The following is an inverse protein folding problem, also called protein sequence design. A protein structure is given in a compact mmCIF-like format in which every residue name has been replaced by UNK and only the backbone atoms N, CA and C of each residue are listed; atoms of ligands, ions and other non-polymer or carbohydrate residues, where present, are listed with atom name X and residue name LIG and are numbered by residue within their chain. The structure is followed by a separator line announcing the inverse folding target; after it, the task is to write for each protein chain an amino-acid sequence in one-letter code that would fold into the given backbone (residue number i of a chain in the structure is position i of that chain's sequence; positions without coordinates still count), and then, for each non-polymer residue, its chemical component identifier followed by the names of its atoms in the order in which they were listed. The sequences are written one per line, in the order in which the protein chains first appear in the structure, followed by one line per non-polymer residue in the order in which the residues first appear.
data_IF_939637303529
#
_entry.id   IF_939637303529
#
_cell.length_a   1.000
_cell.length_b   1.000
_cell.length_c   1.000
_cell.angle_alpha   90.00
_cell.angle_beta   90.00
_cell.angle_gamma   90.00
#
_symmetry.space_group_name_H-M   'P 1'
#
loop_
_entity.id
_entity.type
_entity.pdbx_description
1 polymer ?
#
# COMPACT_ATOMS: atom_id res chain seq x y z
N UNK A 1 11.51 -8.38 -14.33
CA UNK A 1 10.76 -8.17 -13.17
C UNK A 1 9.34 -8.40 -13.09
N UNK A 2 8.22 -7.98 -13.38
CA UNK A 2 6.77 -8.34 -12.83
C UNK A 2 6.80 -10.07 -13.12
N UNK A 3 6.97 -10.25 -14.23
CA UNK A 3 6.36 -11.86 -14.54
C UNK A 3 7.15 -12.63 -13.40
N UNK A 4 8.23 -12.19 -13.39
CA UNK A 4 8.86 -13.17 -12.02
C UNK A 4 8.52 -13.05 -10.45
N UNK A 5 7.69 -11.68 -10.74
CA UNK A 5 6.85 -12.03 -9.04
C UNK A 5 5.72 -12.49 -9.35
N UNK A 6 5.11 -12.50 -10.91
CA UNK A 6 3.68 -13.22 -10.72
C UNK A 6 3.72 -14.78 -10.66
N UNK A 7 5.27 -15.34 -10.43
CA UNK A 7 5.33 -16.63 -10.75
C UNK A 7 5.78 -17.24 -9.05
N UNK A 8 5.10 -16.32 -8.23
CA UNK A 8 5.89 -16.54 -6.19
C UNK A 8 4.52 -17.09 -5.98
N UNK A 9 4.52 -17.82 -5.25
CA UNK A 9 3.30 -18.54 -4.49
C UNK A 9 2.62 -17.72 -3.18
N UNK A 10 4.17 -16.78 -2.95
CA UNK A 10 3.40 -16.07 -1.60
C UNK A 10 3.29 -14.23 -2.07
N UNK A 11 3.17 -14.02 -3.49
CA UNK A 11 2.92 -12.71 -4.02
C UNK A 11 1.93 -12.81 -5.04
N UNK A 12 1.14 -11.62 -4.33
CA UNK A 12 -0.13 -11.56 -5.23
C UNK A 12 -0.02 -9.93 -5.49
N UNK A 13 -0.65 -9.85 -6.86
CA UNK A 13 -0.69 -8.29 -7.61
C UNK A 13 -1.95 -7.92 -7.90
N UNK A 14 -2.07 -6.71 -7.31
CA UNK A 14 -3.30 -6.05 -7.81
C UNK A 14 -3.24 -4.74 -8.48
N UNK A 15 -4.17 -4.31 -9.51
CA UNK A 15 -4.01 -2.58 -10.17
C UNK A 15 -5.37 -2.62 -9.67
N UNK A 16 -5.22 -1.13 -9.32
CA UNK A 16 -6.40 -0.03 -9.42
C UNK A 16 -6.27 1.03 -10.43
N UNK A 17 -6.92 1.56 -10.62
CA UNK A 17 -6.88 2.82 -11.73
C UNK A 17 -6.97 4.10 -11.20
N UNK A 18 -7.52 4.43 -9.54
CA UNK A 18 -7.91 5.17 -8.44
C UNK A 18 -7.41 5.59 -7.51
N UNK A 19 -6.33 5.66 -7.15
CA UNK A 19 -5.83 5.78 -5.77
C UNK A 19 -5.24 6.85 -4.95
N UNK A 20 -6.17 7.70 -4.27
CA UNK A 20 -5.41 8.98 -3.47
C UNK A 20 -4.16 9.24 -2.79
N UNK A 21 -4.18 7.70 -1.97
CA UNK A 21 -2.91 7.54 -1.74
C UNK A 21 -1.51 7.37 -2.47
N UNK A 22 -0.34 7.91 -1.85
CA UNK A 22 0.53 7.75 -3.28
C UNK A 22 1.26 6.59 -2.65
N UNK A 23 1.59 6.07 -1.21
CA UNK A 23 2.06 4.89 -0.64
C UNK A 23 1.33 4.31 0.35
N UNK A 24 1.14 2.84 0.45
CA UNK A 24 1.15 2.18 2.29
C UNK A 24 1.90 0.89 1.80
N UNK A 25 2.55 1.07 3.26
CA UNK A 25 2.97 -0.17 3.39
C UNK A 25 3.10 -0.64 4.84
N UNK A 26 2.54 -2.21 5.05
CA UNK A 26 1.86 -2.40 6.40
C UNK A 26 2.33 -3.49 6.64
N UNK A 27 3.39 -4.31 8.02
CA UNK A 27 3.99 -5.45 8.09
C UNK A 27 3.50 -5.62 9.32
N UNK A 28 4.09 -6.81 9.72
CA UNK A 28 3.91 -6.88 11.21
C UNK A 28 4.08 -6.40 12.57
N UNK A 29 5.58 -5.05 12.14
CA UNK A 29 5.53 -4.51 12.85
C UNK A 29 5.93 -3.05 12.64
N UNK A 30 5.33 -2.07 11.85
CA UNK A 30 5.12 -1.47 11.16
C UNK A 30 4.20 -0.79 10.18
N UNK A 31 3.82 -0.05 10.47
CA UNK A 31 2.85 0.98 9.37
C UNK A 31 4.11 2.06 8.48
N UNK A 32 4.17 2.52 6.96
CA UNK A 32 4.67 3.38 6.80
C UNK A 32 3.73 4.20 5.59
N UNK A 33 3.23 5.30 5.74
CA UNK A 33 2.38 5.44 4.88
C UNK A 33 3.21 7.12 4.30
N UNK A 34 3.18 6.95 2.56
CA UNK A 34 3.35 8.09 2.03
C UNK A 34 2.31 9.09 1.65
N UNK A 35 2.50 10.48 1.32
CA UNK A 35 0.79 11.13 1.08
C UNK A 35 1.34 12.19 0.18
N UNK A 36 0.81 12.86 -0.71
CA UNK A 36 0.93 13.88 -1.65
C UNK A 36 0.83 15.52 -0.76
N UNK A 37 1.67 16.08 -1.32
CA UNK A 37 2.26 17.55 -1.08
C UNK A 37 0.58 18.07 -1.77
N UNK A 38 0.04 19.37 -1.12
CA UNK A 38 -1.35 20.27 -1.40
C UNK A 38 -0.90 20.07 -2.67
N UNK A 39 -0.14 20.01 -3.85
CA UNK A 39 0.04 20.25 -5.32
C UNK A 39 -0.02 18.62 -5.97
N UNK A 40 -0.24 17.71 -5.30
CA UNK A 40 -0.19 16.80 -5.94
C UNK A 40 1.09 16.04 -5.84
N UNK A 41 1.90 16.66 -6.09
CA UNK A 41 3.57 16.09 -6.39
C UNK A 41 3.67 15.28 -4.28
N UNK A 42 4.47 13.90 -4.85
CA UNK A 42 5.33 13.36 -4.24
C UNK A 42 6.50 13.63 -4.08
N UNK A 43 6.75 13.92 -2.40
CA UNK A 43 7.99 13.99 -1.64
C UNK A 43 8.96 13.08 -1.25
N UNK A 44 8.85 11.91 -1.35
CA UNK A 44 9.49 10.77 -0.70
C UNK A 44 9.36 11.08 0.77
N UNK A 45 8.25 11.17 1.32
CA UNK A 45 8.20 11.18 2.93
C UNK A 45 7.62 10.59 3.38
N UNK A 46 8.08 10.07 4.15
CA UNK A 46 6.99 9.02 5.20
C UNK A 46 6.70 9.38 6.22
N UNK A 47 5.84 8.86 6.78
CA UNK A 47 4.98 8.91 8.21
C UNK A 47 5.28 7.22 8.75
N UNK A 48 5.94 7.05 9.77
CA UNK A 48 6.85 5.78 10.27
C UNK A 48 5.90 5.33 11.60
N UNK A 49 5.02 4.41 11.83
CA UNK A 49 4.72 3.84 13.20
C UNK A 49 4.66 2.65 13.46
N UNK A 50 5.42 2.20 14.46
CA UNK A 50 5.32 1.08 15.36
C UNK A 50 4.58 0.38 16.40
N UNK A 51 2.97 1.77 16.24
CA UNK A 51 2.01 1.59 17.10
C UNK A 51 0.70 0.30 16.51
N UNK A 52 0.36 -0.47 17.21
CA UNK A 52 -0.61 -1.64 17.21
C UNK A 52 -1.75 -1.13 16.22
N UNK A 53 -2.50 -0.38 17.08
CA UNK A 53 -3.21 0.68 16.73
C UNK A 53 -3.71 1.26 14.97
N UNK A 54 -2.18 1.92 14.83
CA UNK A 54 -1.61 2.64 13.29
C UNK A 54 -1.38 1.38 12.57
N UNK A 55 -1.01 0.67 12.86
CA UNK A 55 -0.96 -0.76 11.90
C UNK A 55 -2.20 -1.63 11.43
N UNK A 56 -3.06 -1.88 12.40
CA UNK A 56 -4.75 -1.73 12.47
C UNK A 56 -5.51 -1.27 11.30
N UNK A 57 -5.17 0.42 11.77
CA UNK A 57 -5.51 1.33 10.77
C UNK A 57 -5.15 1.13 9.32
N UNK A 58 -3.69 1.04 9.12
CA UNK A 58 -3.16 0.78 7.46
C UNK A 58 -3.34 -0.15 7.14
N UNK A 59 -3.61 -1.68 7.86
CA UNK A 59 -3.93 -2.90 7.43
C UNK A 59 -5.84 -2.35 6.73
N UNK A 60 -6.49 -1.73 7.44
CA UNK A 60 -7.72 -1.54 7.26
C UNK A 60 -7.70 -0.83 5.76
N UNK A 61 -6.81 0.36 5.54
CA UNK A 61 -7.02 1.10 4.22
C UNK A 61 -6.20 0.18 3.22
N UNK A 62 -5.60 -0.13 3.41
CA UNK A 62 -4.80 -1.75 2.80
C UNK A 62 -5.58 -2.32 1.96
N UNK A 63 -6.54 -3.04 2.87
CA UNK A 63 -7.86 -3.98 2.43
C UNK A 63 -8.80 -3.74 1.65
N UNK A 64 -9.22 -2.26 2.12
CA UNK A 64 -10.34 -1.18 1.25
C UNK A 64 -9.48 -0.80 0.09
N UNK A 65 -8.34 -0.63 -0.10
CA UNK A 65 -7.97 -0.57 -1.64
C UNK A 65 -7.78 -1.38 -2.45
N UNK A 66 -7.50 -2.41 -1.67
CA UNK A 66 -7.63 -4.15 -2.64
C UNK A 66 -8.36 -4.58 -2.60
N UNK A 67 -9.49 -4.35 -2.34
CA UNK A 67 -11.30 -4.19 -2.82
C UNK A 67 -11.45 -3.68 -3.64
N UNK A 68 -11.13 -2.61 -4.07
CA UNK A 68 -11.52 -1.74 -5.30
C UNK A 68 -10.46 -2.17 -6.59
N UNK A 69 -9.68 -2.94 -6.29
CA UNK A 69 -8.84 -3.85 -7.38
C UNK A 69 -8.89 -4.46 -8.08
N UNK A 70 -8.22 -4.79 -9.02
CA UNK A 70 -8.77 -6.25 -9.91
C UNK A 70 -7.44 -6.85 -9.70
N UNK A 71 -7.45 -8.19 -9.12
CA UNK A 71 -5.94 -9.20 -9.11
C UNK A 71 -5.52 -9.59 -10.46
N UNK A 72 -4.25 -9.55 -10.94
CA UNK A 72 -3.65 -9.64 -12.14
C UNK A 72 -3.44 -11.17 -12.07
N UNK A 73 -4.03 -11.88 -12.92
CA UNK A 73 -3.81 -13.46 -12.64
C UNK A 73 -2.42 -13.92 -14.04
#
# INVERSE_FOLDING_TARGET
MIKGLMSMDNVSIYISREVKISEITVTDEIMLLGLFEKNGKFDQQFILSFEPSARKWGQELFDYVKRLSKQVK
#
